data_IF_929231669353
#
_entry.id   IF_929231669353
#
_cell.length_a   1.000
_cell.length_b   1.000
_cell.length_c   1.000
_cell.angle_alpha   90.00
_cell.angle_beta   90.00
_cell.angle_gamma   90.00
#
_symmetry.space_group_name_H-M   'P 1'
#
loop_
_entity.id
_entity.type
_entity.pdbx_description
1 polymer ?
#
# COMPACT_ATOMS: atom_id res chain seq x y z
N UNK A 1 38.89 23.28 32.04
CA UNK A 1 38.19 21.81 32.03
C UNK A 1 37.75 20.99 30.78
N UNK A 2 36.24 20.32 31.24
CA UNK A 2 35.76 19.89 30.01
C UNK A 2 35.82 20.80 28.88
N UNK A 3 35.09 21.87 29.48
CA UNK A 3 34.39 23.15 28.14
C UNK A 3 35.69 23.54 27.39
N UNK A 4 37.06 23.37 27.41
CA UNK A 4 38.24 23.36 26.54
C UNK A 4 38.20 22.54 25.86
N UNK A 5 38.23 21.27 26.51
CA UNK A 5 38.32 19.75 25.82
C UNK A 5 37.01 19.77 24.84
N UNK A 6 36.13 19.98 25.07
CA UNK A 6 35.12 20.05 24.40
C UNK A 6 35.32 21.06 22.99
N UNK A 7 35.76 22.01 23.36
CA UNK A 7 36.44 23.19 21.46
C UNK A 7 37.12 22.61 20.88
N UNK A 8 37.99 21.42 21.64
CA UNK A 8 39.73 20.65 20.84
C UNK A 8 38.37 20.25 19.41
N UNK A 9 37.77 18.86 19.71
CA UNK A 9 36.69 18.33 18.91
C UNK A 9 35.13 18.61 18.66
N UNK A 10 35.18 20.25 18.66
CA UNK A 10 34.23 20.78 18.62
C UNK A 10 33.82 21.51 16.80
N UNK A 11 33.46 21.15 15.55
CA UNK A 11 33.35 21.41 14.47
C UNK A 11 32.00 22.09 14.41
N UNK A 12 31.80 23.53 13.80
CA UNK A 12 30.56 23.94 13.21
C UNK A 12 29.29 24.29 15.07
N UNK A 13 29.68 24.56 16.04
CA UNK A 13 29.19 24.12 17.21
C UNK A 13 28.59 22.48 17.08
N UNK A 14 29.19 21.37 16.56
CA UNK A 14 28.70 19.94 16.68
C UNK A 14 29.90 19.07 17.15
N UNK A 15 29.56 18.03 18.07
CA UNK A 15 30.31 16.94 18.20
C UNK A 15 30.04 15.67 18.52
N UNK A 16 30.83 14.60 17.87
CA UNK A 16 30.45 13.62 17.48
C UNK A 16 30.14 12.50 18.81
N UNK A 17 29.26 11.55 19.07
CA UNK A 17 29.40 10.71 20.04
C UNK A 17 30.65 10.05 20.47
N UNK A 18 31.41 9.46 19.41
CA UNK A 18 32.75 8.56 19.38
C UNK A 18 33.74 10.14 20.28
N UNK A 19 33.77 11.61 19.77
CA UNK A 19 34.52 12.48 20.21
C UNK A 19 33.86 12.95 21.85
N UNK A 20 32.85 12.42 22.08
CA UNK A 20 32.33 12.88 23.57
C UNK A 20 33.12 12.15 24.31
N UNK A 21 32.85 10.50 23.94
CA UNK A 21 33.58 9.54 24.79
C UNK A 21 35.00 10.27 25.30
N UNK A 22 35.87 9.99 23.93
CA UNK A 22 37.36 10.98 24.14
C UNK A 22 37.45 11.67 25.12
N UNK A 23 36.76 12.64 24.96
CA UNK A 23 36.61 13.79 26.05
C UNK A 23 36.36 13.39 27.28
N UNK A 24 35.79 11.97 27.61
CA UNK A 24 35.32 11.89 29.29
C UNK A 24 36.34 10.65 29.58
N UNK A 25 36.98 10.06 28.71
CA UNK A 25 38.09 9.26 28.87
C UNK A 25 39.21 10.11 28.72
N UNK A 26 39.48 11.24 28.52
CA UNK A 26 40.73 11.95 28.54
C UNK A 26 40.85 12.91 29.79
N UNK A 27 39.58 13.01 30.67
CA UNK A 27 39.45 13.72 31.58
C UNK A 27 39.10 12.72 32.79
N UNK A 28 38.71 11.32 32.50
CA UNK A 28 38.54 10.70 33.73
C UNK A 28 37.10 11.11 34.24
N UNK A 29 36.04 11.99 33.21
CA UNK A 29 34.75 12.22 33.93
C UNK A 29 33.38 11.56 33.25
N UNK A 30 32.59 11.30 33.93
CA UNK A 30 31.61 10.61 33.18
C UNK A 30 30.97 11.39 32.23
N UNK A 31 30.32 10.51 31.08
CA UNK A 31 29.56 10.93 29.92
C UNK A 31 28.46 11.72 29.76
N UNK A 32 27.98 11.72 31.38
CA UNK A 32 26.96 12.65 31.36
C UNK A 32 27.34 14.15 31.77
N UNK A 33 28.62 14.35 32.46
CA UNK A 33 28.99 15.51 32.49
C UNK A 33 29.60 16.38 31.26
N UNK A 34 29.88 15.25 30.18
CA UNK A 34 30.15 16.10 28.99
C UNK A 34 29.25 16.40 28.60
N UNK A 35 28.11 15.50 28.54
CA UNK A 35 27.17 15.84 27.74
C UNK A 35 26.25 17.59 28.38
N UNK A 36 25.94 17.27 29.51
CA UNK A 36 25.43 18.47 30.31
C UNK A 36 26.11 19.55 29.43
N UNK A 37 27.40 19.60 29.73
CA UNK A 37 28.71 20.71 29.73
C UNK A 37 28.59 21.24 27.83
N UNK A 38 28.15 20.39 27.01
CA UNK A 38 28.01 20.69 25.57
C UNK A 38 26.93 21.18 25.68
N UNK A 39 26.22 20.58 26.03
CA UNK A 39 24.53 21.50 26.12
C UNK A 39 24.38 23.07 26.40
N UNK A 40 25.47 22.92 27.58
CA UNK A 40 25.28 24.44 28.12
C UNK A 40 26.61 25.56 27.37
N UNK A 41 26.83 24.86 26.98
CA UNK A 41 28.04 25.42 25.45
C UNK A 41 27.45 25.61 23.77
N UNK A 42 26.08 25.26 24.04
CA UNK A 42 24.81 25.57 22.66
C UNK A 42 25.74 24.13 21.39
N UNK A 43 26.81 23.36 22.35
CA UNK A 43 27.03 21.94 21.21
C UNK A 43 26.27 20.97 21.08
N UNK A 44 26.01 20.34 20.08
CA UNK A 44 24.93 19.82 19.89
C UNK A 44 25.73 18.60 19.35
N UNK A 45 25.42 17.30 20.42
CA UNK A 45 25.96 15.93 19.97
C UNK A 45 25.00 15.34 19.11
N UNK A 46 25.75 14.77 17.91
CA UNK A 46 25.48 13.79 17.06
C UNK A 46 26.10 12.63 17.03
N UNK A 47 25.12 11.49 16.55
CA UNK A 47 25.92 10.06 16.30
C UNK A 47 25.90 9.26 17.82
N UNK A 48 24.64 9.47 18.58
CA UNK A 48 24.76 8.74 19.66
C UNK A 48 23.95 7.43 19.60
N UNK A 49 24.68 6.04 19.33
CA UNK A 49 24.12 4.71 18.79
C UNK A 49 23.39 4.74 20.17
N UNK A 50 23.96 4.84 21.22
CA UNK A 50 23.73 4.27 22.38
C UNK A 50 22.26 4.96 23.16
N UNK A 51 22.38 5.90 23.01
CA UNK A 51 20.87 7.80 23.21
C UNK A 51 22.04 8.04 24.68
N UNK A 52 23.26 7.68 24.83
CA UNK A 52 23.84 8.04 26.28
C UNK A 52 23.86 9.49 26.26
N UNK A 53 23.95 10.16 25.22
CA UNK A 53 24.37 11.78 25.53
C UNK A 53 22.93 12.52 24.59
N UNK A 54 22.23 11.93 24.63
CA UNK A 54 20.47 12.36 24.46
C UNK A 54 19.99 12.28 25.62
N UNK A 55 18.66 12.69 25.27
CA UNK A 55 17.51 12.59 26.18
C UNK A 55 17.01 10.81 26.44
N UNK A 56 18.38 10.37 27.16
CA UNK A 56 18.06 8.74 27.79
C UNK A 56 16.21 9.30 28.13
N UNK A 57 15.93 8.12 28.30
CA UNK A 57 14.74 7.80 28.49
C UNK A 57 14.06 8.66 29.97
N UNK A 58 13.81 9.91 30.02
CA UNK A 58 12.91 10.64 31.23
C UNK A 58 11.79 10.01 30.96
N UNK A 59 11.24 9.40 32.52
CA UNK A 59 9.75 9.50 32.91
C UNK A 59 9.02 10.27 32.14
N UNK A 60 8.10 9.14 31.31
CA UNK A 60 6.98 10.37 30.36
C UNK A 60 6.56 11.66 31.27
N UNK A 61 6.91 12.51 30.54
CA UNK A 61 6.76 14.21 31.28
C UNK A 61 5.34 14.14 31.42
N UNK A 62 4.59 15.04 32.46
CA UNK A 62 3.62 14.58 33.01
C UNK A 62 2.85 15.06 32.04
N UNK A 63 3.19 16.44 31.05
CA UNK A 63 2.32 17.01 30.19
C UNK A 63 2.46 16.13 28.93
N UNK A 64 3.13 14.97 28.28
CA UNK A 64 2.82 13.86 27.36
C UNK A 64 1.99 12.70 28.01
N UNK A 65 1.69 12.25 29.31
CA UNK A 65 0.97 11.51 29.78
C UNK A 65 -0.42 12.47 29.15
N UNK A 66 -0.85 13.69 29.98
CA UNK A 66 -1.75 14.42 29.77
C UNK A 66 -1.94 14.16 28.47
N UNK A 67 -1.34 14.91 27.93
CA UNK A 67 -1.32 15.32 26.16
C UNK A 67 -2.03 14.20 25.68
N UNK A 68 -1.42 12.77 26.00
CA UNK A 68 -2.08 11.23 25.35
C UNK A 68 -3.25 11.14 25.95
N UNK A 69 -3.68 11.53 27.08
CA UNK A 69 -5.15 10.84 27.60
C UNK A 69 -6.37 12.20 26.93
N UNK A 70 -5.70 13.28 26.73
CA UNK A 70 -6.21 14.11 26.09
C UNK A 70 -6.83 13.97 24.38
N UNK A 71 -5.74 13.27 23.84
CA UNK A 71 -5.56 12.18 22.29
C UNK A 71 -6.34 11.13 22.44
N UNK A 72 -6.78 10.63 23.38
CA UNK A 72 -7.52 9.43 23.16
C UNK A 72 -8.89 9.70 22.65
N UNK A 73 -9.54 10.08 23.27
CA UNK A 73 -11.03 10.45 22.13
C UNK A 73 -11.14 10.65 20.87
N UNK A 74 -9.99 11.05 20.61
CA UNK A 74 -9.96 11.24 19.09
C UNK A 74 -8.75 10.15 18.16
N UNK A 75 -8.67 9.25 18.59
CA UNK A 75 -7.94 8.12 18.00
C UNK A 75 -8.70 7.20 17.74
N UNK A 76 -8.38 6.93 16.31
CA UNK A 76 -9.10 5.51 15.88
C UNK A 76 -8.84 4.12 16.43
N UNK A 77 -9.54 3.19 15.66
CA UNK A 77 -8.95 1.65 16.47
C UNK A 77 -7.90 1.00 15.75
N UNK A 78 -6.76 2.01 14.63
CA UNK A 78 -5.35 1.87 14.31
C UNK A 78 -4.75 2.51 15.20
N UNK A 79 -4.78 3.67 16.31
CA UNK A 79 -3.91 4.30 16.97
C UNK A 79 -3.66 5.64 16.51
N UNK A 80 -4.43 5.75 15.72
CA UNK A 80 -4.50 7.25 14.44
C UNK A 80 -5.26 8.53 14.64
N UNK A 81 -4.79 9.91 14.56
CA UNK A 81 -5.55 11.07 15.02
C UNK A 81 -5.50 11.77 13.64
N UNK A 82 -6.58 12.30 13.06
CA UNK A 82 -6.43 13.23 12.34
C UNK A 82 -5.35 14.63 12.70
N UNK A 83 -4.49 15.04 11.94
CA UNK A 83 -4.57 16.42 11.70
C UNK A 83 -4.83 17.78 12.34
N UNK A 84 -6.01 17.71 12.26
CA UNK A 84 -6.90 18.61 12.47
C UNK A 84 -6.79 18.82 14.31
N UNK A 85 -7.41 17.36 14.48
CA UNK A 85 -7.67 17.39 16.23
C UNK A 85 -6.37 17.22 16.86
N UNK A 86 -5.45 16.60 16.67
CA UNK A 86 -4.15 16.77 16.98
C UNK A 86 -3.69 18.30 17.02
N UNK A 87 -4.01 19.00 15.92
CA UNK A 87 -3.73 20.84 15.72
C UNK A 87 -4.15 21.35 16.86
N UNK A 88 -5.74 21.12 17.33
CA UNK A 88 -6.78 21.56 18.35
C UNK A 88 -6.07 21.86 19.38
N UNK A 89 -5.06 20.16 19.88
CA UNK A 89 -4.83 20.53 21.11
C UNK A 89 -3.07 20.90 20.94
N UNK A 90 -2.84 21.64 19.94
CA UNK A 90 -1.30 22.23 19.99
C UNK A 90 -1.83 23.25 21.16
N UNK A 91 -2.86 24.09 21.10
CA UNK A 91 -3.02 25.11 21.95
C UNK A 91 -3.13 25.45 23.67
N UNK A 92 -3.29 24.15 24.01
CA UNK A 92 -2.87 23.72 25.47
C UNK A 92 -1.52 23.17 25.64
N UNK A 93 -1.76 22.15 24.92
CA UNK A 93 0.02 21.45 25.27
C UNK A 93 1.33 21.70 24.54
N UNK A 94 1.35 22.44 23.48
CA UNK A 94 2.13 22.86 22.58
C UNK A 94 2.53 21.63 21.38
N UNK A 95 2.80 22.19 20.20
CA UNK A 95 3.37 21.23 19.42
C UNK A 95 4.84 20.54 19.70
N UNK A 96 5.36 21.04 19.90
CA UNK A 96 6.63 19.75 20.74
C UNK A 96 6.20 18.61 21.53
N UNK A 97 5.04 18.82 22.56
CA UNK A 97 4.52 18.16 23.10
C UNK A 97 4.15 17.02 22.84
N UNK A 98 2.88 17.30 22.14
CA UNK A 98 1.94 17.08 20.84
C UNK A 98 3.06 15.98 19.86
N UNK A 99 4.06 16.33 19.46
CA UNK A 99 4.87 16.18 18.32
C UNK A 99 5.73 14.36 19.34
N UNK A 100 6.12 15.23 20.43
CA UNK A 100 6.84 13.68 21.29
C UNK A 100 5.90 12.75 22.07
N UNK A 101 4.62 13.09 22.16
CA UNK A 101 3.30 12.54 22.32
C UNK A 101 3.17 11.22 21.62
N UNK A 102 3.03 11.89 20.31
CA UNK A 102 2.44 11.38 18.99
C UNK A 102 4.02 10.14 18.47
N UNK A 103 4.33 10.47 19.16
CA UNK A 103 6.35 9.49 18.55
C UNK A 103 6.39 8.66 19.66
N UNK A 104 6.10 8.96 21.18
CA UNK A 104 6.17 8.32 21.89
C UNK A 104 5.19 6.92 22.29
N UNK A 105 4.29 7.41 21.88
CA UNK A 105 2.99 6.50 22.12
C UNK A 105 2.82 5.62 20.22
N UNK A 106 3.35 6.15 19.71
CA UNK A 106 3.13 5.34 18.08
C UNK A 106 2.09 5.87 17.31
N UNK A 107 1.20 6.90 17.24
CA UNK A 107 -0.01 7.37 16.86
C UNK A 107 0.53 8.15 15.75
N UNK A 108 0.33 7.42 14.76
CA UNK A 108 -0.03 7.89 13.15
C UNK A 108 -0.85 9.06 13.32
N UNK A 109 -0.61 10.06 12.29
CA UNK A 109 -0.97 10.99 11.73
C UNK A 109 -1.48 11.38 10.43
N UNK A 110 -3.22 11.23 10.51
CA UNK A 110 -4.00 11.16 9.19
C UNK A 110 -3.96 12.60 8.51
N UNK A 111 -4.06 13.05 7.40
CA UNK A 111 -4.53 14.10 6.55
C UNK A 111 -3.96 15.47 7.10
N UNK A 112 -2.45 15.26 6.95
CA UNK A 112 -1.78 16.33 7.28
C UNK A 112 -1.87 17.46 6.04
N UNK A 113 -2.14 18.31 6.30
CA UNK A 113 -2.95 19.55 5.13
C UNK A 113 -1.24 20.50 5.36
N UNK A 114 -0.70 20.52 5.77
CA UNK A 114 0.77 20.80 5.40
C UNK A 114 1.57 19.98 5.12
N UNK A 115 1.96 19.00 4.92
CA UNK A 115 2.91 17.83 4.26
C UNK A 115 3.84 17.41 5.27
N UNK A 116 3.32 17.95 7.01
CA UNK A 116 4.43 17.87 7.67
C UNK A 116 4.60 16.16 8.45
N UNK A 117 3.21 15.53 8.04
CA UNK A 117 3.62 14.15 8.73
C UNK A 117 3.44 13.27 7.50
N UNK A 118 4.09 12.50 6.54
CA UNK A 118 4.07 11.57 5.88
C UNK A 118 2.59 10.31 6.01
N UNK A 119 1.62 10.36 5.26
CA UNK A 119 0.63 9.78 5.71
C UNK A 119 1.21 8.07 5.34
N UNK A 120 1.43 6.88 6.62
CA UNK A 120 1.78 5.63 6.30
C UNK A 120 0.37 5.11 5.46
N UNK A 121 0.71 5.39 4.24
CA UNK A 121 -0.10 4.60 3.53
C UNK A 121 0.30 3.04 3.38
N UNK A 122 -0.03 2.51 4.32
CA UNK A 122 0.25 1.23 4.83
C UNK A 122 0.30 0.65 3.83
N UNK A 123 0.96 -0.91 3.39
CA UNK A 123 1.33 -1.90 2.09
C UNK A 123 -0.47 -1.79 1.69
N UNK A 124 -0.59 -1.14 -0.03
CA UNK A 124 -1.40 -1.37 -0.63
C UNK A 124 -1.23 -2.77 -1.19
N UNK A 125 -2.14 -4.00 -0.66
CA UNK A 125 -2.47 -5.18 -0.94
C UNK A 125 -3.68 -5.27 -2.10
N UNK A 126 -3.36 -5.49 -3.10
CA UNK A 126 -4.66 -5.88 -3.88
C UNK A 126 -4.73 -7.61 -4.35
N UNK A 127 -6.25 -8.39 -3.65
CA UNK A 127 -5.48 -9.77 -4.20
C UNK A 127 -5.87 -10.06 -5.60
N UNK A 128 -5.44 -10.54 -6.72
CA UNK A 128 -5.66 -10.46 -7.86
C UNK A 128 -5.65 -12.00 -8.24
N UNK A 129 -7.31 -12.62 -8.40
CA UNK A 129 -7.73 -13.17 -8.58
C UNK A 129 -7.55 -13.98 -10.45
N UNK A 130 -7.94 -15.45 -10.67
CA UNK A 130 -7.76 -16.05 -12.23
C UNK A 130 -8.69 -16.96 -11.90
N UNK A 131 -10.06 -17.03 -12.57
CA UNK A 131 -11.12 -17.99 -12.79
C UNK A 131 -11.68 -18.05 -13.87
N UNK A 132 -11.93 -19.91 -14.16
CA UNK A 132 -12.37 -20.55 -15.67
C UNK A 132 -12.99 -21.42 -14.89
N UNK A 133 -13.99 -21.96 -16.08
CA UNK A 133 -14.81 -22.97 -16.38
C UNK A 133 -14.45 -24.03 -16.97
N UNK A 134 -14.36 -25.54 -16.68
CA UNK A 134 -14.40 -26.12 -17.47
C UNK A 134 -15.35 -27.32 -17.38
N UNK A 135 -15.88 -28.10 -18.03
CA UNK A 135 -16.86 -29.15 -18.48
C UNK A 135 -16.32 -30.80 -17.90
N UNK A 136 -17.20 -31.44 -17.05
CA UNK A 136 -16.36 -32.87 -16.29
C UNK A 136 -15.37 -33.99 -17.76
N UNK A 137 -15.32 -33.22 -18.72
CA UNK A 137 -14.87 -33.72 -19.62
C UNK A 137 -12.94 -32.74 -19.97
N UNK A 138 -12.99 -32.07 -18.57
CA UNK A 138 -11.74 -30.95 -19.08
C UNK A 138 -11.59 -30.30 -20.21
N UNK A 139 -12.77 -30.34 -20.90
CA UNK A 139 -12.64 -28.59 -21.84
C UNK A 139 -12.92 -27.75 -21.15
N UNK A 140 -12.01 -26.56 -21.25
CA UNK A 140 -12.30 -25.39 -20.87
C UNK A 140 -13.54 -24.38 -21.82
N UNK A 141 -14.00 -23.98 -21.20
CA UNK A 141 -15.21 -22.90 -21.76
C UNK A 141 -14.90 -21.28 -21.33
N UNK A 142 -14.87 -21.10 -20.15
CA UNK A 142 -14.65 -19.60 -20.19
C UNK A 142 -13.54 -19.82 -19.34
N UNK A 143 -12.40 -18.39 -19.27
CA UNK A 143 -11.19 -17.96 -18.72
C UNK A 143 -10.33 -17.26 -19.79
N UNK A 144 -9.10 -16.58 -19.27
CA UNK A 144 -8.39 -16.06 -20.29
C UNK A 144 -7.71 -16.22 -21.56
N UNK A 145 -8.21 -15.66 -22.01
CA UNK A 145 -8.14 -15.80 -23.66
C UNK A 145 -8.89 -16.35 -24.57
N UNK A 146 -10.07 -17.18 -24.24
CA UNK A 146 -11.15 -18.06 -24.39
C UNK A 146 -12.48 -17.36 -24.40
N UNK A 147 -12.39 -16.76 -23.71
CA UNK A 147 -13.73 -15.92 -23.34
C UNK A 147 -13.55 -14.03 -23.59
N UNK A 148 -12.11 -13.89 -24.06
CA UNK A 148 -11.82 -12.55 -25.47
C UNK A 148 -11.86 -13.40 -26.69
N UNK A 149 -12.38 -14.33 -27.50
CA UNK A 149 -12.71 -14.94 -28.40
C UNK A 149 -14.16 -14.54 -29.07
N UNK A 150 -15.58 -14.44 -27.81
CA UNK A 150 -16.29 -13.88 -28.08
C UNK A 150 -16.60 -12.15 -27.99
N UNK A 151 -15.88 -11.83 -27.23
CA UNK A 151 -15.69 -10.25 -26.72
C UNK A 151 -14.64 -9.45 -28.47
N UNK A 152 -13.78 -10.01 -28.22
CA UNK A 152 -13.35 -9.39 -29.86
C UNK A 152 -13.89 -9.71 -31.09
N UNK A 153 -14.99 -10.72 -31.84
CA UNK A 153 -15.72 -11.16 -32.58
C UNK A 153 -16.60 -10.20 -32.24
N UNK A 154 -17.27 -9.62 -31.10
CA UNK A 154 -18.37 -8.91 -30.92
C UNK A 154 -17.89 -7.30 -31.45
N UNK A 155 -16.64 -7.35 -31.14
CA UNK A 155 -16.08 -5.80 -31.68
C UNK A 155 -15.96 -6.10 -33.58
N UNK A 156 -15.28 -6.61 -33.69
CA UNK A 156 -14.80 -7.05 -34.92
C UNK A 156 -15.34 -7.66 -36.08
N UNK A 157 -16.62 -8.42 -35.55
CA UNK A 157 -17.27 -9.23 -36.74
C UNK A 157 -17.02 -10.42 -37.42
N UNK A 158 -15.89 -10.54 -36.97
CA UNK A 158 -14.94 -11.72 -37.66
C UNK A 158 -13.78 -12.54 -36.66
N UNK A 159 -13.88 -13.61 -37.21
CA UNK A 159 -13.02 -15.11 -36.09
C UNK A 159 -11.68 -14.88 -36.53
N UNK A 160 -11.28 -14.51 -37.80
CA UNK A 160 -10.33 -14.33 -38.58
C UNK A 160 -9.44 -13.10 -37.35
N UNK A 161 -10.18 -11.91 -37.41
CA UNK A 161 -9.68 -10.62 -36.67
C UNK A 161 -9.68 -11.09 -35.64
N UNK A 162 -10.02 -11.44 -35.03
CA UNK A 162 -10.21 -12.38 -33.38
C UNK A 162 -9.20 -13.09 -33.23
N UNK A 163 -8.74 -14.13 -34.01
CA UNK A 163 -7.44 -14.75 -34.13
C UNK A 163 -6.08 -13.99 -34.37
N UNK A 164 -5.88 -13.01 -35.23
CA UNK A 164 -5.08 -11.57 -35.28
C UNK A 164 -4.78 -11.27 -34.31
N UNK A 165 -5.81 -10.57 -33.43
CA UNK A 165 -6.04 -9.74 -32.12
C UNK A 165 -5.91 -10.83 -31.17
N UNK A 166 -5.81 -11.66 -30.85
CA UNK A 166 -5.34 -12.35 -29.48
C UNK A 166 -4.11 -13.57 -29.81
N UNK A 167 -3.67 -13.75 -31.63
CA UNK A 167 -2.19 -14.33 -31.40
C UNK A 167 -2.07 -15.10 -31.31
N UNK A 168 -3.51 -16.17 -32.09
CA UNK A 168 -3.91 -17.78 -32.35
C UNK A 168 -4.46 -18.20 -33.62
N UNK A 169 -3.99 -19.10 -33.93
CA UNK A 169 -4.21 -19.52 -34.89
C UNK A 169 -5.79 -20.07 -35.67
N UNK A 170 -6.46 -19.71 -36.44
CA UNK A 170 -7.75 -19.10 -37.03
C UNK A 170 -8.47 -20.78 -36.20
N UNK A 171 -7.62 -21.95 -36.45
CA UNK A 171 -8.60 -23.18 -36.41
C UNK A 171 -8.81 -23.37 -34.96
N UNK A 172 -8.10 -22.58 -34.36
CA UNK A 172 -7.96 -22.78 -32.51
C UNK A 172 -9.07 -21.48 -31.91
N UNK A 173 -9.78 -20.53 -32.84
CA UNK A 173 -10.14 -19.77 -32.73
C UNK A 173 -11.33 -20.40 -32.69
N UNK A 174 -11.77 -21.21 -34.03
CA UNK A 174 -13.32 -21.45 -34.52
C UNK A 174 -13.15 -22.90 -33.91
N UNK A 175 -12.39 -23.59 -33.26
CA UNK A 175 -12.88 -24.57 -32.19
C UNK A 175 -13.28 -24.34 -30.80
N UNK A 176 -12.74 -23.15 -30.22
CA UNK A 176 -13.42 -22.86 -29.13
C UNK A 176 -14.58 -22.66 -28.98
N UNK A 177 -14.86 -21.81 -30.44
CA UNK A 177 -16.30 -21.66 -30.47
C UNK A 177 -17.56 -22.67 -30.26
N UNK A 178 -16.53 -23.17 -31.21
CA UNK A 178 -17.44 -24.81 -31.20
C UNK A 178 -17.38 -25.92 -29.76
N UNK A 179 -16.41 -25.61 -29.06
CA UNK A 179 -16.53 -26.29 -27.90
C UNK A 179 -17.44 -25.07 -26.86
N UNK A 180 -17.75 -23.96 -27.39
CA UNK A 180 -19.05 -23.45 -26.31
C UNK A 180 -20.43 -23.94 -26.71
N UNK A 181 -20.50 -23.38 -28.13
CA UNK A 181 -22.14 -24.44 -28.71
C UNK A 181 -22.11 -25.74 -28.20
N UNK A 182 -21.66 -26.52 -28.53
CA UNK A 182 -21.67 -27.94 -27.97
C UNK A 182 -22.05 -28.12 -26.44
N UNK A 183 -21.14 -27.33 -25.42
CA UNK A 183 -21.32 -27.30 -24.43
C UNK A 183 -22.60 -26.50 -23.22
N UNK A 184 -22.85 -25.61 -24.79
CA UNK A 184 -24.44 -24.94 -23.97
C UNK A 184 -25.42 -25.16 -24.40
N UNK A 185 -25.41 -26.35 -25.69
CA UNK A 185 -26.59 -27.04 -26.54
C UNK A 185 -26.88 -25.51 -27.15
N UNK A 186 -27.02 -24.88 -27.93
CA UNK A 186 -27.24 -23.40 -28.30
C UNK A 186 -26.42 -23.05 -29.33
N UNK A 187 -27.10 -22.08 -30.34
CA UNK A 187 -26.48 -22.05 -31.34
C UNK A 187 -25.70 -20.41 -31.00
N UNK A 188 -24.57 -20.19 -30.98
CA UNK A 188 -24.15 -18.85 -29.92
C UNK A 188 -23.53 -17.82 -30.89
N UNK A 189 -23.35 -18.16 -32.47
CA UNK A 189 -22.31 -17.67 -33.94
C UNK A 189 -23.59 -17.98 -35.07
N UNK A 190 -23.63 -17.03 -35.97
CA UNK A 190 -23.53 -16.99 -37.33
C UNK A 190 -22.11 -16.85 -37.98
N UNK A 191 -21.96 -17.56 -38.67
CA UNK A 191 -21.04 -16.89 -40.11
C UNK A 191 -21.83 -17.22 -41.30
N UNK A 192 -21.38 -15.64 -42.15
CA UNK A 192 -21.84 -15.44 -43.74
C UNK A 192 -20.70 -15.70 -44.77
N UNK A 193 -19.83 -16.28 -45.28
CA UNK A 193 -19.15 -17.47 -45.98
C UNK A 193 -19.62 -16.49 -47.26
N UNK A 194 -17.59 -15.59 -47.41
CA UNK A 194 -17.46 -14.46 -49.05
C UNK A 194 -16.39 -13.57 -48.12
N UNK A 195 -16.42 -13.15 -49.09
CA UNK A 195 -15.08 -11.57 -49.17
C UNK A 195 -15.75 -10.07 -49.74
N UNK A 196 -17.31 -10.12 -48.91
CA UNK A 196 -17.56 -9.11 -49.33
C UNK A 196 -18.15 -8.15 -48.27
N UNK A 197 -18.64 -7.11 -48.04
CA UNK A 197 -19.45 -6.47 -47.17
C UNK A 197 -20.35 -7.00 -46.17
N UNK A 198 -21.14 -8.42 -46.55
CA UNK A 198 -21.53 -9.27 -45.82
C UNK A 198 -21.60 -10.06 -45.32
N UNK A 199 -20.22 -10.46 -45.62
CA UNK A 199 -19.30 -11.32 -45.17
C UNK A 199 -18.79 -10.88 -43.43
N UNK A 200 -18.87 -12.18 -42.78
CA UNK A 200 -18.12 -12.29 -41.38
C UNK A 200 -19.12 -12.91 -40.27
N UNK A 201 -18.80 -12.69 -39.24
CA UNK A 201 -19.39 -13.42 -37.88
C UNK A 201 -20.18 -12.47 -37.16
N UNK A 202 -21.48 -13.30 -36.96
CA UNK A 202 -22.53 -12.48 -36.20
C UNK A 202 -22.54 -13.00 -35.25
N UNK A 203 -22.61 -12.86 -33.55
CA UNK A 203 -23.13 -13.58 -32.39
C UNK A 203 -24.55 -13.47 -32.01
N UNK A 204 -24.69 -14.24 -32.14
CA UNK A 204 -26.54 -14.47 -31.26
C UNK A 204 -26.40 -14.09 -29.78
N UNK A 205 -27.75 -13.65 -29.67
CA UNK A 205 -28.28 -13.09 -28.12
C UNK A 205 -27.70 -13.78 -26.95
N UNK A 206 -27.40 -15.58 -27.49
CA UNK A 206 -27.49 -15.95 -26.06
C UNK A 206 -25.95 -15.84 -25.67
N UNK A 207 -25.12 -16.02 -27.08
CA UNK A 207 -23.16 -15.46 -26.57
C UNK A 207 -23.50 -14.14 -25.60
N UNK A 208 -23.91 -13.20 -25.88
CA UNK A 208 -23.94 -11.82 -25.58
C UNK A 208 -24.42 -12.37 -23.33
N UNK A 209 -25.38 -13.23 -23.93
CA UNK A 209 -25.95 -13.37 -22.10
C UNK A 209 -24.40 -14.00 -21.62
N UNK A 210 -24.53 -15.35 -22.32
CA UNK A 210 -23.44 -15.83 -21.50
C UNK A 210 -21.90 -15.10 -20.93
N UNK A 211 -21.53 -14.42 -22.05
CA UNK A 211 -20.38 -13.16 -21.66
C UNK A 211 -20.49 -12.49 -20.71
N UNK A 212 -22.13 -11.81 -20.50
CA UNK A 212 -21.96 -11.01 -19.20
C UNK A 212 -22.16 -11.53 -18.16
N UNK A 213 -22.52 -12.59 -18.06
CA UNK A 213 -23.13 -13.84 -16.90
C UNK A 213 -21.67 -13.94 -16.49
N UNK A 214 -20.81 -14.58 -17.01
CA UNK A 214 -19.40 -14.57 -16.84
C UNK A 214 -18.82 -13.38 -16.54
N UNK A 215 -18.47 -11.87 -16.75
CA UNK A 215 -18.28 -10.83 -16.27
C UNK A 215 -18.88 -10.55 -15.05
N UNK A 216 -20.49 -10.63 -14.80
CA UNK A 216 -20.45 -10.58 -13.34
C UNK A 216 -20.17 -11.85 -12.62
N UNK A 217 -20.19 -12.89 -13.06
CA UNK A 217 -19.22 -13.79 -11.85
C UNK A 217 -17.63 -13.89 -11.60
N UNK A 218 -17.14 -12.72 -12.24
CA UNK A 218 -15.70 -12.40 -12.40
C UNK A 218 -15.40 -11.33 -10.77
N UNK A 219 -16.70 -10.59 -11.50
CA UNK A 219 -16.62 -9.29 -10.37
C UNK A 219 -17.31 -9.72 -9.47
N UNK A 220 -18.15 -10.42 -9.30
CA UNK A 220 -18.53 -11.08 -7.58
C UNK A 220 -17.21 -11.88 -6.93
N UNK A 221 -16.82 -12.47 -8.08
CA UNK A 221 -15.43 -13.54 -7.12
C UNK A 221 -14.14 -12.20 -6.65
N UNK A 222 -14.48 -11.45 -7.58
CA UNK A 222 -12.87 -10.52 -7.12
C UNK A 222 -12.99 -10.09 -5.82
N UNK A 223 -14.72 -9.08 -5.34
CA UNK A 223 -14.96 -8.59 -4.63
C UNK A 223 -15.04 -9.46 -3.43
N UNK A 224 -15.27 -10.76 -3.18
CA UNK A 224 -15.71 -11.47 -2.31
C UNK A 224 -14.11 -11.59 -1.99
N UNK A 225 -13.01 -11.67 -2.67
CA UNK A 225 -11.94 -12.70 -2.72
C UNK A 225 -10.98 -11.45 -1.45
N UNK A 226 -11.54 -10.06 -2.49
CA UNK A 226 -10.56 -9.21 -1.79
C UNK A 226 -11.19 -8.42 -0.69
N UNK A 227 -12.69 -8.73 -0.30
CA UNK A 227 -13.25 -8.52 1.46
C UNK A 227 -12.61 -9.70 1.94
N UNK A 228 -11.93 -10.80 1.99
CA UNK A 228 -11.79 -11.99 2.42
C UNK A 228 -10.53 -11.72 2.95
N UNK A 229 -9.36 -11.32 1.92
CA UNK A 229 -7.91 -10.85 1.82
C UNK A 229 -8.00 -9.96 2.69
N UNK A 230 -8.78 -8.14 2.88
CA UNK A 230 -8.56 -7.31 3.68
C UNK A 230 -8.66 -8.14 5.14
N UNK A 231 -9.45 -8.66 5.63
CA UNK A 231 -10.35 -9.59 6.53
C UNK A 231 -9.34 -10.29 7.49
N UNK A 232 -8.75 -11.35 6.31
CA UNK A 232 -7.68 -12.44 6.96
C UNK A 232 -6.02 -11.69 7.27
N UNK A 233 -5.88 -10.87 6.24
CA UNK A 233 -4.29 -10.20 5.88
C UNK A 233 -4.57 -8.57 6.32
N UNK A 234 -5.02 -7.85 6.22
CA UNK A 234 -5.06 -6.64 6.94
C UNK A 234 -5.89 -6.14 8.31
N UNK A 235 -7.00 -6.91 8.89
CA UNK A 235 -7.45 -6.71 10.21
C UNK A 235 -6.42 -7.19 10.61
N UNK A 236 -5.10 -6.79 11.52
CA UNK A 236 -4.86 -6.83 12.80
C UNK A 236 -4.33 -6.04 13.15
#
# INVERSE_FOLDING_TARGET
MVKEEIKKYTEESRLTCANAFKVAESLGVGSMQVGNTATEMGVKIKDCDLGQFGKFMQEEAASSVAAYEAMKPFLDERNRINCHDARKLESEFGFPTIRATLKNHKIDVKYCKLGCFKEKKGKQFTLKTKIWIENSEGELLFGKGKTEVLDVISQTGSIKAASEVLDMNYKKCWNHLKILEKNFDDSLFETKPGGGKSAGTELKPKAYELMETYKQLEREIEEFSNRRFKELFLKK
#
